data_IF_158449065090
#
_entry.id   IF_158449065090
#
_cell.length_a   1.000
_cell.length_b   1.000
_cell.length_c   1.000
_cell.angle_alpha   90.00
_cell.angle_beta   90.00
_cell.angle_gamma   90.00
#
_symmetry.space_group_name_H-M   'P 1'
#
loop_
_entity.id
_entity.type
_entity.pdbx_description
1 polymer ?
#
# COMPACT_ATOMS: atom_id res chain seq x y z
N UNK A 1 18.41 30.81 20.46
CA UNK A 1 17.44 29.79 20.62
C UNK A 1 16.51 29.07 19.41
N UNK A 2 16.88 28.34 18.63
CA UNK A 2 16.07 27.90 17.49
C UNK A 2 15.10 26.82 17.54
N UNK A 3 13.88 27.63 17.55
CA UNK A 3 12.80 26.92 17.88
C UNK A 3 12.61 26.21 17.19
N UNK A 4 12.38 24.53 17.51
CA UNK A 4 12.48 23.71 16.99
C UNK A 4 10.74 23.19 16.15
N UNK A 5 10.55 22.99 14.82
CA UNK A 5 9.27 22.83 14.71
C UNK A 5 7.86 22.78 14.79
N UNK A 6 7.46 22.59 15.74
CA UNK A 6 6.45 22.39 16.11
C UNK A 6 5.82 23.79 16.23
N UNK A 7 6.20 24.82 17.15
CA UNK A 7 5.85 26.45 17.80
C UNK A 7 5.67 26.98 16.46
N UNK A 8 6.65 27.03 15.06
CA UNK A 8 6.34 27.38 13.90
C UNK A 8 4.70 26.80 13.03
N UNK A 9 4.25 25.44 13.27
CA UNK A 9 3.58 25.32 12.50
C UNK A 9 2.01 25.64 13.52
N UNK A 10 2.11 25.74 14.62
CA UNK A 10 1.36 26.38 15.46
C UNK A 10 1.17 27.82 15.47
N UNK A 11 1.90 28.46 15.58
CA UNK A 11 1.99 30.23 15.61
C UNK A 11 2.12 30.28 14.02
N UNK A 12 1.90 29.49 13.12
CA UNK A 12 1.81 30.20 11.32
C UNK A 12 0.44 30.84 11.61
N UNK A 13 0.45 32.08 11.03
CA UNK A 13 -0.34 33.25 10.46
C UNK A 13 -0.72 32.77 9.01
N UNK A 14 -1.59 32.35 8.45
CA UNK A 14 -1.82 31.92 7.08
C UNK A 14 -1.95 33.65 6.36
N UNK A 15 -1.43 33.49 5.58
CA UNK A 15 -0.88 35.06 4.86
C UNK A 15 -1.63 35.03 3.15
N UNK A 16 -2.44 33.90 2.89
CA UNK A 16 -3.08 33.91 1.46
C UNK A 16 -4.50 33.00 2.20
N UNK A 17 -5.59 33.62 1.26
CA UNK A 17 -6.59 32.91 2.06
C UNK A 17 -7.27 31.73 1.27
N UNK A 18 -5.93 31.16 0.63
CA UNK A 18 -6.19 30.12 0.03
C UNK A 18 -4.76 29.22 0.21
N UNK A 19 -5.26 27.81 0.70
CA UNK A 19 -3.61 27.03 0.44
C UNK A 19 -4.30 26.08 -0.58
N UNK A 20 -2.97 25.83 -1.29
CA UNK A 20 -3.11 24.28 -2.34
C UNK A 20 -1.98 24.03 -2.34
N UNK A 21 -2.69 22.50 -1.72
CA UNK A 21 -1.70 21.02 -1.57
C UNK A 21 -1.43 20.68 -3.10
N UNK A 22 -0.03 20.14 -3.19
CA UNK A 22 -0.02 19.41 -3.80
C UNK A 22 0.30 17.91 -3.66
N UNK A 23 -0.16 16.89 -4.09
CA UNK A 23 0.39 15.65 -3.66
C UNK A 23 1.76 15.45 -4.51
N UNK A 24 2.63 14.92 -3.73
CA UNK A 24 3.93 14.52 -3.99
C UNK A 24 3.81 12.97 -5.17
N UNK A 25 4.26 11.80 -4.80
CA UNK A 25 3.52 10.76 -5.18
C UNK A 25 2.06 10.41 -6.52
N UNK A 26 2.70 10.64 -7.22
CA UNK A 26 1.60 10.21 -8.54
C UNK A 26 1.13 11.21 -8.83
N UNK A 27 0.83 12.04 -8.81
CA UNK A 27 1.32 13.82 -9.13
C UNK A 27 1.79 14.84 -9.47
N UNK A 28 3.06 15.24 -8.27
CA UNK A 28 4.03 15.57 -9.05
C UNK A 28 5.22 14.37 -9.90
N UNK A 29 5.53 13.76 -9.23
CA UNK A 29 6.16 12.82 -9.46
C UNK A 29 5.61 11.13 -9.75
N UNK A 30 6.11 10.68 -11.42
CA UNK A 30 5.23 9.61 -11.94
C UNK A 30 6.52 8.59 -11.22
N UNK A 31 6.05 8.08 -9.74
CA UNK A 31 6.35 7.12 -8.98
C UNK A 31 5.92 6.01 -8.34
N UNK A 32 3.96 6.30 -8.42
CA UNK A 32 3.19 5.33 -7.92
C UNK A 32 3.70 4.42 -8.15
N UNK A 33 4.19 3.82 -9.61
CA UNK A 33 4.69 2.40 -9.81
C UNK A 33 5.08 1.74 -9.11
N UNK A 34 6.56 2.31 -9.60
CA UNK A 34 7.80 1.95 -8.72
C UNK A 34 7.55 1.51 -7.23
N UNK A 35 7.08 2.64 -6.99
CA UNK A 35 7.07 2.43 -5.17
C UNK A 35 6.12 1.29 -4.74
N UNK A 36 5.24 1.09 -5.58
CA UNK A 36 3.95 0.02 -5.23
C UNK A 36 4.99 -2.05 -5.22
N UNK A 37 5.47 -1.83 -6.94
CA UNK A 37 5.96 -2.49 -7.29
C UNK A 37 7.27 -3.43 -6.42
N UNK A 38 8.23 -1.95 -6.41
CA UNK A 38 9.62 -2.25 -5.94
C UNK A 38 9.68 -2.15 -4.78
N UNK A 39 9.04 -1.30 -4.11
CA UNK A 39 9.25 -0.72 -2.23
C UNK A 39 8.43 -1.55 -1.77
N UNK A 40 6.85 -1.97 -2.27
CA UNK A 40 5.95 -2.23 -0.88
C UNK A 40 5.43 -3.49 -1.15
N UNK A 41 5.40 -3.91 -2.46
CA UNK A 41 4.96 -5.52 -2.54
C UNK A 41 6.32 -6.49 -2.45
N UNK A 42 7.47 -6.14 -2.53
CA UNK A 42 8.95 -7.25 -1.78
C UNK A 42 8.41 -7.47 0.22
N UNK A 43 8.22 -6.32 0.28
CA UNK A 43 7.49 -6.36 1.75
C UNK A 43 7.03 -7.08 2.21
N UNK A 44 5.53 -6.98 1.15
CA UNK A 44 4.57 -7.62 1.63
C UNK A 44 4.48 -9.17 1.67
N UNK A 45 5.45 -9.79 0.47
CA UNK A 45 5.87 -10.85 0.26
C UNK A 45 6.38 -11.44 1.13
N UNK A 46 7.37 -11.05 2.02
CA UNK A 46 8.36 -11.07 2.95
C UNK A 46 7.81 -11.54 4.03
N UNK A 47 7.12 -10.17 4.59
CA UNK A 47 6.55 -10.17 6.24
C UNK A 47 5.39 -11.73 5.77
N UNK A 48 4.42 -11.09 5.08
CA UNK A 48 3.03 -12.52 5.27
C UNK A 48 3.87 -13.89 4.89
N UNK A 49 5.34 -13.90 4.21
CA UNK A 49 5.69 -15.61 3.78
C UNK A 49 5.19 -16.62 2.64
N UNK A 50 4.67 -15.50 1.64
CA UNK A 50 4.21 -15.37 0.69
C UNK A 50 5.30 -15.84 -0.93
N UNK A 51 6.52 -16.04 -0.33
CA UNK A 51 7.62 -16.50 -1.36
C UNK A 51 7.05 -17.48 -2.46
N UNK A 52 6.24 -18.78 -1.80
CA UNK A 52 5.76 -19.56 -2.69
C UNK A 52 5.27 -19.20 -3.66
N UNK A 53 4.43 -18.43 -3.64
CA UNK A 53 3.05 -17.86 -4.79
C UNK A 53 3.45 -16.19 -4.71
N UNK A 54 5.19 -16.20 -5.09
CA UNK A 54 5.64 -14.68 -5.10
C UNK A 54 4.93 -13.89 -6.54
N UNK A 55 4.91 -14.28 -7.37
CA UNK A 55 4.61 -14.17 -9.04
C UNK A 55 2.99 -13.67 -8.61
N UNK A 56 1.80 -14.49 -8.44
CA UNK A 56 1.23 -13.69 -7.49
C UNK A 56 0.09 -13.28 -7.04
N UNK A 57 1.21 -12.90 -6.09
CA UNK A 57 1.05 -11.99 -4.58
C UNK A 57 1.28 -10.48 -5.00
N UNK A 58 2.18 -10.93 -6.23
CA UNK A 58 3.00 -9.51 -6.99
C UNK A 58 1.36 -8.90 -7.74
N UNK A 59 0.86 -9.76 -9.21
CA UNK A 59 -0.11 -9.13 -9.57
C UNK A 59 -1.17 -9.10 -8.58
N UNK A 60 -1.46 -9.41 -7.44
CA UNK A 60 -2.77 -8.89 -6.61
C UNK A 60 -2.22 -7.91 -6.02
N UNK A 61 -0.91 -7.42 -6.01
CA UNK A 61 -0.57 -6.45 -5.00
C UNK A 61 -0.80 -5.21 -6.10
N UNK A 62 -0.21 -5.46 -7.37
CA UNK A 62 -0.21 -4.61 -8.20
C UNK A 62 -1.96 -4.25 -8.92
N UNK A 63 -2.48 -4.86 -8.95
CA UNK A 63 -4.12 -4.73 -9.36
C UNK A 63 -4.55 -4.18 -8.02
N UNK A 64 -4.78 -4.43 -7.06
CA UNK A 64 -5.25 -3.79 -5.98
C UNK A 64 -4.72 -2.34 -5.49
N UNK A 65 -3.62 -2.09 -5.34
CA UNK A 65 -2.63 -0.74 -5.57
C UNK A 65 -3.02 0.20 -6.40
N UNK A 66 -3.20 0.04 -7.99
CA UNK A 66 -2.53 0.66 -9.09
C UNK A 66 -3.77 0.66 -9.61
N UNK A 67 -4.81 -0.84 -9.87
CA UNK A 67 -5.94 -1.00 -11.15
C UNK A 67 -7.05 -0.94 -10.61
N UNK A 68 -7.29 -1.60 -9.56
CA UNK A 68 -8.50 -1.55 -8.61
C UNK A 68 -9.28 -0.41 -8.54
N UNK A 69 -11.00 -0.90 -8.51
CA UNK A 69 -11.63 0.23 -8.01
C UNK A 69 -11.34 1.05 -6.47
N UNK A 70 -10.51 -0.08 -5.74
CA UNK A 70 -10.19 0.34 -4.47
C UNK A 70 -8.85 0.85 -4.56
N UNK A 71 -8.10 1.21 -5.21
CA UNK A 71 -6.98 1.99 -5.66
C UNK A 71 -6.86 2.91 -4.37
N UNK A 72 -5.95 3.56 -3.71
CA UNK A 72 -5.76 4.55 -3.00
C UNK A 72 -6.25 4.13 -1.46
N UNK A 73 -6.97 3.31 -1.46
CA UNK A 73 -7.46 2.75 0.19
C UNK A 73 -6.25 2.40 1.31
N UNK A 74 -5.99 2.70 2.58
CA UNK A 74 -5.83 2.33 3.16
C UNK A 74 -4.69 1.33 3.18
N UNK A 75 -3.58 1.32 3.30
CA UNK A 75 -2.46 -0.20 3.41
C UNK A 75 -2.69 -1.25 4.08
N UNK A 76 -3.44 -0.93 5.28
CA UNK A 76 -3.66 -1.92 6.05
C UNK A 76 -4.86 -3.15 5.30
N UNK A 77 -5.59 -2.12 5.26
CA UNK A 77 -7.41 -2.51 4.46
C UNK A 77 -7.39 -3.46 3.22
N UNK A 78 -6.01 -2.79 2.21
CA UNK A 78 -5.68 -3.36 1.29
C UNK A 78 -4.99 -4.53 1.33
N UNK A 79 -3.67 -4.82 2.22
CA UNK A 79 -3.43 -6.06 2.43
C UNK A 79 -4.58 -6.96 3.00
N UNK A 80 -4.96 -6.80 3.72
CA UNK A 80 -6.28 -7.58 4.56
C UNK A 80 -7.05 -8.42 2.91
N UNK A 81 -8.04 -7.51 2.18
CA UNK A 81 -8.18 -7.42 0.64
C UNK A 81 -7.09 -8.70 0.24
N UNK A 82 -6.17 -8.52 -0.05
CA UNK A 82 -5.59 -9.28 -0.97
C UNK A 82 -5.38 -10.50 -0.48
N UNK A 83 -4.59 -10.69 1.05
CA UNK A 83 -4.86 -12.17 1.71
C UNK A 83 -5.65 -13.18 2.22
N UNK A 84 -7.14 -12.33 1.95
CA UNK A 84 -8.24 -12.93 1.62
C UNK A 84 -9.29 -13.10 0.81
N UNK A 85 -9.23 -12.51 -0.39
CA UNK A 85 -10.29 -12.06 -0.97
C UNK A 85 -8.80 -12.49 -2.53
N UNK A 86 -8.39 -11.44 -2.95
CA UNK A 86 -7.14 -11.59 -3.84
C UNK A 86 -6.33 -13.06 -4.35
N UNK A 87 -5.52 -13.06 -3.34
CA UNK A 87 -4.46 -14.18 -3.50
C UNK A 87 -4.93 -16.14 -3.16
N UNK A 88 -5.56 -16.05 -2.51
CA UNK A 88 -6.61 -17.17 -2.03
C UNK A 88 -7.66 -17.43 -3.55
N UNK A 89 -8.01 -16.71 -4.28
CA UNK A 89 -8.81 -16.97 -5.60
C UNK A 89 -8.03 -17.25 -6.50
N UNK A 90 -6.79 -16.44 -6.56
CA UNK A 90 -6.08 -16.54 -8.08
C UNK A 90 -5.85 -17.77 -8.01
N UNK A 91 -5.36 -17.92 -9.39
CA UNK A 91 -5.18 -19.47 -10.49
C UNK A 91 -4.14 -19.78 -9.83
N UNK A 92 -2.98 -19.58 -10.26
CA UNK A 92 -1.45 -20.25 -9.89
C UNK A 92 -1.46 -20.35 -8.35
N UNK A 93 -2.42 -20.15 -7.51
CA UNK A 93 -2.53 -20.23 -6.16
C UNK A 93 -3.46 -21.49 -5.95
N UNK A 94 -3.90 -21.44 -6.90
CA UNK A 94 -4.83 -22.83 -6.44
C UNK A 94 -4.41 -23.83 -6.99
N UNK A 95 -3.26 -23.52 -8.69
CA UNK A 95 -2.94 -24.61 -9.20
C UNK A 95 -2.01 -25.44 -8.05
N UNK A 96 -0.81 -24.85 -7.70
CA UNK A 96 -0.05 -24.76 -6.61
C UNK A 96 -0.40 -25.52 -5.58
N UNK A 97 -1.80 -25.65 -4.89
CA UNK A 97 -2.19 -25.96 -3.57
C UNK A 97 -1.56 -25.01 -2.16
N UNK A 98 -1.13 -23.55 -2.70
CA UNK A 98 -0.95 -23.19 -1.46
C UNK A 98 -2.31 -22.69 -0.63
N UNK A 99 -1.83 -23.00 0.21
CA UNK A 99 -2.64 -22.41 1.71
C UNK A 99 -1.79 -20.69 2.54
N UNK A 100 -2.57 -19.53 1.44
CA UNK A 100 -2.44 -18.21 2.44
C UNK A 100 -2.49 -18.49 3.69
N UNK A 101 -1.49 -17.87 4.56
CA UNK A 101 -1.39 -18.60 6.10
C UNK A 101 -2.92 -17.14 6.89
N UNK A 102 -3.04 -18.19 7.65
CA UNK A 102 -4.38 -16.47 8.30
C UNK A 102 -3.91 -15.82 8.92
N UNK A 103 -4.13 -14.78 9.30
CA UNK A 103 -3.80 -13.58 9.75
C UNK A 103 -5.03 -12.83 10.61
N UNK A 104 -5.83 -13.86 11.61
CA UNK A 104 -6.91 -13.55 12.04
C UNK A 104 -6.56 -11.76 12.96
N UNK A 105 -5.68 -11.94 13.48
CA UNK A 105 -5.49 -10.75 14.62
C UNK A 105 -4.80 -9.48 13.52
N UNK A 106 -4.68 -9.64 12.42
CA UNK A 106 -4.62 -9.00 11.68
C UNK A 106 -5.73 -7.75 10.66
N UNK A 107 -6.62 -8.99 10.33
CA UNK A 107 -7.93 -8.83 9.57
C UNK A 107 -9.26 -8.16 10.36
N UNK A 108 -8.42 -8.38 12.04
CA UNK A 108 -9.90 -7.62 13.22
C UNK A 108 -9.89 -6.76 12.91
#
# INVERSE_FOLDING_TARGET
MTLHGKSRLTEFKPNNEYFVGVDSDGCVFDNMAIKQEECFCPMMIGYFGLQPVAPAARECKIFADLYSKTRGSNRHITIVRILEELLPSHPMVKERGFKVPDFSHYSA
#
